data_IF_639941524854
#
_entry.id   IF_639941524854
#
_cell.length_a   1.000
_cell.length_b   1.000
_cell.length_c   1.000
_cell.angle_alpha   90.00
_cell.angle_beta   90.00
_cell.angle_gamma   90.00
#
_symmetry.space_group_name_H-M   'P 1'
#
loop_
_entity.id
_entity.type
_entity.pdbx_description
1 polymer ?
#
# COMPACT_ATOMS: atom_id res chain seq x y z
N UNK A 1 36.80 24.43 50.35
CA UNK A 1 36.47 23.34 49.64
C UNK A 1 34.98 23.75 49.31
N UNK A 2 34.27 23.60 48.66
CA UNK A 2 33.46 24.69 47.89
C UNK A 2 33.21 24.37 46.32
N UNK A 3 33.21 23.57 45.75
CA UNK A 3 33.13 22.81 44.08
C UNK A 3 32.37 21.98 43.84
N UNK A 4 32.47 20.70 44.73
CA UNK A 4 31.76 19.69 44.39
C UNK A 4 30.45 19.70 44.32
N UNK A 5 29.31 20.37 44.58
CA UNK A 5 27.84 20.28 44.81
C UNK A 5 27.53 20.59 43.49
N UNK A 6 27.89 22.07 42.89
CA UNK A 6 27.10 22.96 41.56
C UNK A 6 27.19 21.44 40.56
N UNK A 7 28.00 20.81 40.47
CA UNK A 7 28.07 19.93 39.08
C UNK A 7 26.73 18.49 39.23
N UNK A 8 26.29 18.63 40.80
CA UNK A 8 25.61 17.58 40.82
C UNK A 8 24.15 17.69 40.45
N UNK A 9 23.60 18.98 40.32
CA UNK A 9 22.15 19.41 39.93
C UNK A 9 22.10 19.60 38.32
N UNK A 10 23.30 19.23 37.76
CA UNK A 10 23.24 19.90 36.37
C UNK A 10 22.69 18.55 35.28
N UNK A 11 23.13 17.35 35.99
CA UNK A 11 23.05 15.86 35.49
C UNK A 11 21.48 15.57 35.72
N UNK A 12 21.22 16.03 36.15
CA UNK A 12 19.48 15.25 36.61
C UNK A 12 18.46 16.37 36.34
N UNK A 13 18.74 16.86 35.23
CA UNK A 13 17.63 18.04 34.51
C UNK A 13 17.86 17.61 33.08
N UNK A 14 18.85 16.82 32.47
CA UNK A 14 19.16 16.71 31.22
C UNK A 14 18.22 15.29 30.68
N UNK A 15 17.87 14.27 31.85
CA UNK A 15 17.66 12.77 31.75
C UNK A 15 16.46 12.39 31.81
N UNK A 16 15.33 13.38 31.97
CA UNK A 16 13.49 13.09 31.84
C UNK A 16 12.91 13.78 30.93
N UNK A 17 13.54 14.42 29.46
CA UNK A 17 13.04 14.07 28.06
C UNK A 17 12.89 12.59 28.01
N UNK A 18 12.42 11.64 28.51
CA UNK A 18 12.06 10.74 28.12
C UNK A 18 10.86 11.18 27.30
N UNK A 19 11.63 10.83 25.69
CA UNK A 19 10.64 10.48 24.52
C UNK A 19 10.45 9.59 25.00
N UNK A 20 9.52 9.66 25.62
CA UNK A 20 8.22 7.98 25.76
C UNK A 20 7.42 8.10 24.48
N UNK A 21 7.70 7.27 23.55
CA UNK A 21 7.52 6.92 22.38
C UNK A 21 6.58 6.32 22.99
N UNK A 22 5.17 7.43 22.53
CA UNK A 22 3.89 7.35 22.53
C UNK A 22 3.64 6.03 21.92
N UNK A 23 2.66 5.36 22.88
CA UNK A 23 2.33 4.00 22.23
C UNK A 23 1.16 4.18 21.17
N UNK A 24 0.80 3.30 20.22
CA UNK A 24 -0.07 3.71 19.00
C UNK A 24 -1.43 4.03 19.65
N UNK A 25 -2.07 3.27 20.80
CA UNK A 25 -3.09 3.76 21.06
C UNK A 25 -3.34 4.89 21.68
N UNK A 26 -1.96 5.11 22.35
CA UNK A 26 -2.16 6.80 23.10
C UNK A 26 -2.06 8.02 21.96
N UNK A 27 -1.52 7.68 20.70
CA UNK A 27 -1.76 8.51 19.62
C UNK A 27 -2.82 8.68 18.93
N UNK A 28 -3.65 7.45 19.01
CA UNK A 28 -4.75 7.39 18.68
C UNK A 28 -5.92 7.62 19.24
N UNK A 29 -5.99 7.69 20.48
CA UNK A 29 -6.65 8.25 21.58
C UNK A 29 -6.40 9.80 22.11
N UNK A 30 -5.44 9.67 21.89
CA UNK A 30 -4.77 11.78 21.33
C UNK A 30 -5.48 12.37 20.31
N UNK A 31 -5.73 11.36 19.23
CA UNK A 31 -6.19 11.96 17.99
C UNK A 31 -7.99 12.34 18.21
N UNK A 32 -8.63 11.14 18.75
CA UNK A 32 -9.97 11.09 18.89
C UNK A 32 -10.66 11.90 19.83
N UNK A 33 -10.00 12.04 20.99
CA UNK A 33 -10.34 12.68 22.00
C UNK A 33 -9.72 14.16 21.92
N UNK A 34 -8.69 14.60 21.00
CA UNK A 34 -8.43 15.91 21.26
C UNK A 34 -9.86 16.95 21.55
N UNK A 35 -8.74 17.75 22.48
CA UNK A 35 -9.56 18.75 22.95
C UNK A 35 -10.12 19.90 22.43
N UNK A 36 -10.54 20.16 21.66
CA UNK A 36 -10.89 21.34 20.84
C UNK A 36 -12.03 21.84 20.97
N UNK A 37 -12.56 23.34 21.22
CA UNK A 37 -13.49 24.08 21.22
C UNK A 37 -15.06 24.09 19.97
N UNK A 38 -14.15 23.13 19.19
CA UNK A 38 -15.49 23.48 18.02
C UNK A 38 -16.17 22.04 18.39
N UNK A 39 -17.54 22.28 18.38
CA UNK A 39 -18.70 21.34 18.27
C UNK A 39 -18.19 20.12 17.45
N UNK A 40 -18.03 19.89 16.06
CA UNK A 40 -17.23 19.10 14.94
C UNK A 40 -16.64 19.18 14.46
N UNK A 41 -15.47 18.98 14.42
CA UNK A 41 -14.09 19.00 13.46
C UNK A 41 -14.12 17.63 12.24
N UNK A 42 -13.95 18.49 11.24
CA UNK A 42 -13.94 18.14 10.06
C UNK A 42 -12.52 17.17 9.56
N UNK A 43 -13.00 15.70 9.75
CA UNK A 43 -11.90 14.55 9.31
C UNK A 43 -10.97 14.78 7.94
N UNK A 44 -9.83 15.50 7.46
CA UNK A 44 -8.83 15.27 6.69
C UNK A 44 -8.95 14.39 6.43
N UNK A 45 -8.86 13.41 5.25
CA UNK A 45 -8.17 12.36 4.57
C UNK A 45 -7.32 12.08 3.96
N UNK A 46 -6.54 11.45 3.53
CA UNK A 46 -5.61 11.35 2.08
C UNK A 46 -5.82 11.49 0.78
N UNK A 47 -7.23 10.68 0.96
CA UNK A 47 -7.84 10.38 -0.62
C UNK A 47 -8.02 11.67 -0.61
N UNK A 48 -8.41 13.16 -0.06
CA UNK A 48 -8.78 14.46 -1.24
C UNK A 48 -7.79 15.35 -0.18
N UNK A 49 -6.76 15.50 0.43
CA UNK A 49 -5.99 16.10 0.70
C UNK A 49 -4.72 15.74 0.55
N UNK A 50 -3.73 16.98 0.64
CA UNK A 50 -2.30 16.28 0.09
C UNK A 50 -2.15 15.63 1.91
N UNK A 51 -0.79 15.34 1.48
CA UNK A 51 -0.19 15.09 3.04
C UNK A 51 0.11 15.52 4.40
N UNK A 52 0.90 17.14 3.25
CA UNK A 52 1.22 17.78 4.25
C UNK A 52 0.32 18.09 5.12
N UNK A 53 -1.26 18.78 4.37
CA UNK A 53 -2.41 19.38 5.28
C UNK A 53 -3.09 18.57 6.44
N UNK A 54 -2.63 17.29 6.42
CA UNK A 54 -3.41 16.15 7.31
C UNK A 54 -2.72 16.43 8.84
N UNK A 55 -3.44 16.01 9.65
CA UNK A 55 -3.01 16.66 11.31
C UNK A 55 -1.87 15.46 11.35
N UNK A 56 -1.20 16.06 12.57
CA UNK A 56 0.48 15.36 12.87
C UNK A 56 0.40 13.87 13.13
N UNK A 57 -0.87 13.47 14.08
CA UNK A 57 -0.91 12.58 14.90
C UNK A 57 -1.36 12.05 13.79
N UNK A 58 -2.84 12.44 12.96
CA UNK A 58 -2.99 11.28 11.71
C UNK A 58 -2.27 10.88 10.70
N UNK A 59 -1.24 11.34 10.22
CA UNK A 59 0.29 11.35 9.57
C UNK A 59 0.94 10.41 10.07
N UNK A 60 1.27 9.92 11.61
CA UNK A 60 2.51 9.76 12.11
C UNK A 60 1.44 7.86 12.23
N UNK A 61 0.39 7.86 12.76
CA UNK A 61 -0.77 6.84 12.67
C UNK A 61 -1.01 5.82 11.34
N UNK A 62 -1.17 6.50 10.40
CA UNK A 62 -1.08 6.06 8.50
C UNK A 62 0.31 5.85 7.69
N UNK A 63 1.63 6.40 8.83
CA UNK A 63 2.88 6.37 8.09
C UNK A 63 3.12 4.88 8.70
N UNK A 64 2.99 3.76 9.45
CA UNK A 64 3.36 3.29 10.59
C UNK A 64 2.58 2.22 10.84
N UNK A 65 2.47 0.97 9.41
CA UNK A 65 1.91 -0.13 9.15
C UNK A 65 1.77 -0.92 10.89
N UNK A 66 2.78 -0.99 11.44
CA UNK A 66 2.69 -2.08 12.80
C UNK A 66 1.70 -1.34 13.70
N UNK A 67 0.58 -0.59 13.35
CA UNK A 67 -0.71 -0.18 13.70
C UNK A 67 -1.97 -1.14 12.99
N UNK A 68 -1.56 -1.72 12.14
CA UNK A 68 -3.02 -2.21 11.47
C UNK A 68 -3.92 -3.06 12.32
N UNK A 69 -2.97 -4.18 13.57
CA UNK A 69 -4.01 -4.67 14.58
C UNK A 69 -4.66 -3.85 15.18
N UNK A 70 -4.14 -2.70 15.84
CA UNK A 70 -4.91 -1.67 16.91
C UNK A 70 -6.10 -1.42 16.32
N UNK A 71 -5.58 -0.67 14.88
CA UNK A 71 -7.05 -0.22 14.26
C UNK A 71 -8.16 -0.76 13.39
N UNK A 72 -7.65 -2.10 13.66
CA UNK A 72 -9.11 -3.11 13.16
C UNK A 72 -9.84 -3.59 14.46
N UNK A 73 -8.87 -3.36 15.57
CA UNK A 73 -9.50 -3.33 16.76
C UNK A 73 -10.67 -2.10 17.24
N UNK A 74 -10.17 -0.89 16.93
CA UNK A 74 -10.73 0.03 16.98
C UNK A 74 -11.71 0.36 15.84
N UNK A 75 -11.94 -0.38 15.03
CA UNK A 75 -12.54 -0.20 13.84
C UNK A 75 -14.19 -0.81 14.01
N UNK A 76 -13.97 -1.65 15.19
CA UNK A 76 -15.26 -2.21 16.10
C UNK A 76 -15.94 -1.27 17.19
N UNK A 77 -15.38 -0.18 17.07
CA UNK A 77 -15.87 0.72 18.56
C UNK A 77 -16.73 1.71 17.46
N UNK A 78 -17.87 1.87 18.63
CA UNK A 78 -18.91 2.71 18.30
C UNK A 78 -19.23 3.97 19.20
N UNK A 79 -18.06 4.45 19.90
CA UNK A 79 -18.11 5.41 20.62
C UNK A 79 -17.92 6.50 19.64
N UNK A 80 -18.86 7.84 20.01
CA UNK A 80 -18.91 8.88 19.36
C UNK A 80 -17.65 9.63 19.51
N UNK A 81 -17.41 10.34 18.04
CA UNK A 81 -16.18 11.49 18.26
C UNK A 81 -16.73 12.56 17.88
N UNK A 82 -15.93 13.77 17.75
CA UNK A 82 -16.16 15.15 18.11
C UNK A 82 -15.57 15.34 16.28
N UNK A 83 -15.39 13.88 15.34
CA UNK A 83 -14.96 13.77 13.93
C UNK A 83 -16.15 14.03 13.24
N UNK A 84 -16.44 14.51 12.09
CA UNK A 84 -17.35 14.12 10.93
C UNK A 84 -16.71 14.37 9.56
N UNK A 85 -17.44 13.96 8.56
CA UNK A 85 -16.99 13.70 7.22
C UNK A 85 -17.55 14.50 6.48
N UNK A 86 -17.38 15.70 5.15
CA UNK A 86 -18.56 16.65 4.88
C UNK A 86 -19.18 15.60 3.95
N UNK A 87 -20.30 16.29 4.74
CA UNK A 87 -22.10 15.63 3.65
C UNK A 87 -22.30 14.36 4.40
N UNK A 88 -22.21 14.05 5.64
CA UNK A 88 -22.53 13.23 6.81
C UNK A 88 -23.23 14.25 7.83
N UNK A 89 -24.38 13.28 7.97
CA UNK A 89 -25.23 14.14 8.79
C UNK A 89 -24.99 14.05 10.51
N UNK A 90 -24.13 13.23 10.85
CA UNK A 90 -23.65 12.46 12.19
C UNK A 90 -22.37 12.84 12.19
N UNK A 91 -22.05 12.80 13.87
CA UNK A 91 -20.50 12.53 14.60
C UNK A 91 -20.08 11.53 13.79
N UNK A 92 -19.28 10.52 13.31
CA UNK A 92 -18.22 10.00 13.67
C UNK A 92 -18.13 9.00 14.73
N UNK A 93 -17.88 7.33 14.81
CA UNK A 93 -17.30 6.63 16.12
C UNK A 93 -15.76 6.91 15.59
N UNK A 94 -15.17 6.51 16.68
CA UNK A 94 -13.78 6.15 17.03
C UNK A 94 -13.50 4.83 16.17
N UNK A 95 -14.32 3.75 15.32
CA UNK A 95 -14.23 2.68 14.60
C UNK A 95 -14.53 3.50 13.19
N UNK A 96 -15.34 4.27 12.93
CA UNK A 96 -15.24 5.27 11.37
C UNK A 96 -13.91 6.02 11.40
N UNK A 97 -13.05 6.61 12.13
CA UNK A 97 -12.29 7.16 11.93
C UNK A 97 -11.09 6.36 12.00
N UNK A 98 -10.97 5.05 12.57
CA UNK A 98 -10.07 3.92 12.25
C UNK A 98 -10.05 3.42 10.89
N UNK A 99 -11.35 3.37 10.71
CA UNK A 99 -11.68 2.86 9.38
C UNK A 99 -11.32 4.10 7.94
N UNK A 100 -11.57 4.83 8.22
CA UNK A 100 -10.30 5.69 7.07
C UNK A 100 -8.85 5.49 7.20
N UNK A 101 -8.38 5.71 8.67
CA UNK A 101 -7.19 5.30 8.89
C UNK A 101 -6.77 4.31 8.15
N UNK A 102 -7.30 3.12 8.18
CA UNK A 102 -6.78 2.27 7.07
C UNK A 102 -6.92 1.63 6.12
N UNK A 103 -7.80 2.74 5.43
CA UNK A 103 -7.80 3.44 3.70
C UNK A 103 -6.61 3.97 3.61
N UNK A 104 -6.48 4.89 4.29
CA UNK A 104 -5.67 5.62 3.75
C UNK A 104 -4.01 5.08 3.70
N UNK A 105 -4.12 4.29 5.05
CA UNK A 105 -2.73 3.92 5.69
C UNK A 105 -2.20 2.36 4.33
N UNK A 106 -3.50 1.93 3.49
CA UNK A 106 -2.93 1.12 2.91
C UNK A 106 -3.40 1.27 1.51
N UNK A 107 -3.73 2.43 1.44
CA UNK A 107 -3.87 3.49 0.08
C UNK A 107 -5.12 2.33 -1.17
N UNK A 108 -6.29 2.40 -0.75
CA UNK A 108 -7.42 1.83 -1.37
C UNK A 108 -7.40 2.07 -2.65
N UNK A 109 -7.52 1.89 -4.19
CA UNK A 109 -7.94 2.80 -5.27
C UNK A 109 -9.32 2.97 -5.05
N UNK A 110 -9.93 3.98 -5.41
CA UNK A 110 -11.49 4.39 -5.95
C UNK A 110 -12.17 3.10 -6.24
N UNK A 111 -11.39 2.62 -7.56
CA UNK A 111 -12.09 1.76 -8.20
C UNK A 111 -12.33 0.10 -7.84
N UNK A 112 -11.28 0.11 -6.66
CA UNK A 112 -11.32 -1.17 -5.77
C UNK A 112 -12.40 -0.52 -4.38
N UNK A 113 -12.44 0.51 -4.17
CA UNK A 113 -13.35 0.69 -2.65
C UNK A 113 -14.86 1.12 -3.43
N UNK A 114 -15.07 1.31 -4.81
CA UNK A 114 -16.31 0.97 -5.74
C UNK A 114 -16.70 -0.60 -5.92
N UNK A 115 -15.82 -1.26 -6.32
CA UNK A 115 -16.07 -2.75 -6.01
C UNK A 115 -16.57 -3.56 -5.39
N UNK A 116 -15.37 -3.54 -3.93
CA UNK A 116 -15.60 -4.19 -3.34
C UNK A 116 -16.24 -3.97 -1.84
N UNK A 117 -16.28 -2.80 -1.72
CA UNK A 117 -16.77 -1.70 -0.49
C UNK A 117 -18.52 -1.72 -0.55
N UNK A 118 -18.96 -1.28 -1.70
CA UNK A 118 -20.18 -1.71 -2.33
C UNK A 118 -20.67 -2.03 -2.78
N UNK A 119 -20.53 -3.70 -3.22
CA UNK A 119 -21.05 -4.85 -3.88
C UNK A 119 -22.59 -5.48 -3.24
N UNK A 120 -23.05 -5.02 -1.57
CA UNK A 120 -23.96 -4.73 -0.90
C UNK A 120 -24.66 -4.15 -0.31
N UNK A 121 -23.99 -2.71 -1.10
CA UNK A 121 -24.55 -1.78 0.01
C UNK A 121 -25.36 -0.92 -1.15
N UNK A 122 -26.93 -0.94 -0.96
CA UNK A 122 -27.76 0.02 -1.54
C UNK A 122 -27.56 1.42 -1.90
N UNK A 123 -27.38 1.55 -3.29
CA UNK A 123 -27.15 2.89 -3.44
C UNK A 123 -28.38 3.74 -3.05
N UNK A 124 -28.23 4.83 -2.30
CA UNK A 124 -29.61 5.78 -2.04
C UNK A 124 -29.05 6.85 -2.72
N UNK A 125 -28.27 7.41 -1.83
CA UNK A 125 -27.75 9.13 -2.62
C UNK A 125 -26.99 8.65 -3.47
N UNK A 126 -26.41 7.37 -3.92
CA UNK A 126 -24.87 6.86 -4.80
C UNK A 126 -23.51 8.14 -4.47
N UNK A 127 -23.39 8.36 -3.25
CA UNK A 127 -22.55 8.41 -2.37
C UNK A 127 -21.58 8.10 -1.36
N UNK A 128 -20.86 8.82 -0.64
CA UNK A 128 -20.00 8.13 0.50
C UNK A 128 -21.04 8.02 1.49
N UNK A 129 -22.11 8.85 1.29
CA UNK A 129 -23.20 8.41 2.73
C UNK A 129 -23.62 7.05 2.54
N UNK A 130 -24.25 6.58 1.51
CA UNK A 130 -24.58 5.62 1.27
C UNK A 130 -23.91 4.49 2.37
N UNK A 131 -22.41 3.98 2.00
CA UNK A 131 -21.68 3.25 2.81
C UNK A 131 -21.47 3.69 3.98
N UNK A 132 -21.45 4.50 4.56
CA UNK A 132 -21.35 5.13 6.47
C UNK A 132 -22.94 4.72 6.80
N UNK A 133 -24.27 5.23 6.29
CA UNK A 133 -25.35 4.69 6.79
C UNK A 133 -25.85 3.14 6.48
N UNK A 134 -24.72 2.24 5.59
CA UNK A 134 -24.77 1.20 5.31
C UNK A 134 -23.76 0.36 6.54
N UNK A 135 -22.63 1.16 6.98
CA UNK A 135 -21.90 0.60 8.71
C UNK A 135 -22.77 0.97 9.70
N UNK A 136 -23.14 1.72 9.90
CA UNK A 136 -24.01 2.52 11.09
C UNK A 136 -25.45 1.51 10.72
N UNK A 137 -25.98 1.18 10.31
CA UNK A 137 -27.44 -0.04 10.36
C UNK A 137 -26.85 -1.04 11.63
N UNK A 138 -25.97 -1.85 11.38
CA UNK A 138 -25.52 -2.82 12.36
C UNK A 138 -24.48 -3.34 12.48
N UNK A 139 -24.23 -3.89 13.78
CA UNK A 139 -22.99 -4.16 13.98
C UNK A 139 -22.25 -5.62 12.84
N UNK A 140 -23.29 -6.31 12.11
CA UNK A 140 -22.90 -7.35 11.34
C UNK A 140 -22.28 -6.84 10.10
N UNK A 141 -23.29 -5.46 9.50
CA UNK A 141 -22.53 -4.80 8.33
C UNK A 141 -21.05 -3.94 8.70
N UNK A 142 -20.86 -3.46 9.98
CA UNK A 142 -19.54 -3.09 10.79
C UNK A 142 -18.81 -4.17 9.85
N UNK A 143 -18.67 -5.28 10.86
CA UNK A 143 -18.04 -6.68 10.52
C UNK A 143 -17.66 -6.70 9.21
N UNK A 144 -18.61 -6.86 8.51
CA UNK A 144 -18.44 -7.24 7.18
C UNK A 144 -17.45 -6.31 6.64
N UNK A 145 -17.76 -5.21 6.45
CA UNK A 145 -16.77 -3.87 5.74
C UNK A 145 -15.12 -3.89 6.86
N UNK A 146 -15.33 -4.29 7.97
CA UNK A 146 -14.21 -4.82 8.67
C UNK A 146 -13.35 -6.09 8.05
N UNK A 147 -14.28 -7.15 7.57
CA UNK A 147 -13.97 -7.88 7.08
C UNK A 147 -12.94 -7.56 5.19
N UNK A 148 -13.86 -7.10 4.84
CA UNK A 148 -13.36 -6.46 3.42
C UNK A 148 -12.23 -5.78 3.64
N UNK A 149 -11.52 -4.94 4.48
CA UNK A 149 -10.56 -4.21 4.70
C UNK A 149 -9.25 -4.91 5.15
N UNK A 150 -10.06 -6.16 5.51
CA UNK A 150 -8.72 -7.36 6.43
C UNK A 150 -8.49 -7.60 4.97
N UNK A 151 -9.55 -8.18 4.39
CA UNK A 151 -8.74 -9.10 2.85
C UNK A 151 -8.23 -7.67 2.16
N UNK A 152 -8.36 -6.83 2.23
CA UNK A 152 -7.77 -5.57 1.76
C UNK A 152 -6.21 -5.89 1.72
N UNK A 153 -6.20 -5.68 3.02
CA UNK A 153 -4.91 -5.68 4.10
C UNK A 153 -3.97 -6.84 3.38
N UNK A 154 -4.60 -8.35 4.13
CA UNK A 154 -3.59 -9.30 3.22
C UNK A 154 -3.28 -9.12 2.21
N UNK A 155 -4.26 -8.97 1.27
CA UNK A 155 -3.85 -8.20 -0.20
C UNK A 155 -2.71 -7.43 -0.68
N UNK A 156 -2.59 -6.50 -0.03
CA UNK A 156 -1.98 -5.42 0.45
C UNK A 156 -0.70 -6.03 0.83
N UNK A 157 -0.49 -6.26 1.74
CA UNK A 157 1.18 -7.27 2.75
C UNK A 157 1.27 -8.28 2.61
N UNK A 158 0.42 -8.72 1.51
CA UNK A 158 1.08 -9.66 0.93
C UNK A 158 1.54 -9.88 -0.07
N UNK A 159 3.06 -10.37 -0.03
CA UNK A 159 3.56 -10.63 -2.01
C UNK A 159 3.13 -10.58 -2.78
N UNK A 160 2.20 -11.45 -2.70
CA UNK A 160 0.70 -12.38 -3.60
C UNK A 160 0.24 -11.79 -3.83
N UNK A 161 -0.47 -10.47 -4.20
CA UNK A 161 -0.96 -10.04 -5.58
C UNK A 161 -0.30 -9.43 -6.61
N UNK A 162 -0.09 -10.34 -7.40
CA UNK A 162 0.44 -10.50 -8.43
C UNK A 162 -0.71 -10.78 -9.45
N UNK A 163 -0.79 -9.54 -10.15
CA UNK A 163 -1.92 -10.39 -11.20
C UNK A 163 -1.62 -11.21 -11.95
N UNK A 164 -2.19 -12.42 -12.30
CA UNK A 164 -1.10 -13.21 -13.40
C UNK A 164 -1.00 -13.04 -14.33
N UNK A 165 0.25 -12.85 -14.86
CA UNK A 165 0.28 -12.83 -16.65
C UNK A 165 -0.52 -13.45 -17.44
N UNK A 166 -0.91 -13.35 -18.21
CA UNK A 166 -1.43 -13.90 -19.50
C UNK A 166 -0.30 -13.66 -20.83
N UNK A 167 -0.19 -15.01 -21.18
CA UNK A 167 0.65 -14.99 -22.81
C UNK A 167 0.78 -13.51 -23.69
N UNK A 168 -0.44 -13.19 -24.19
CA UNK A 168 -0.85 -12.30 -24.88
C UNK A 168 -0.68 -10.98 -24.17
N UNK A 169 -0.55 -10.75 -22.95
CA UNK A 169 0.40 -9.48 -22.70
C UNK A 169 1.59 -9.18 -22.28
N UNK A 170 2.24 -10.45 -22.13
CA UNK A 170 3.79 -10.58 -22.45
C UNK A 170 4.36 -10.52 -23.82
N UNK A 171 3.67 -11.39 -24.91
CA UNK A 171 4.30 -11.56 -26.21
C UNK A 171 3.76 -10.27 -27.16
N UNK A 172 2.92 -9.24 -26.63
CA UNK A 172 2.60 -7.95 -27.14
C UNK A 172 3.36 -7.10 -26.77
N UNK A 173 4.31 -6.92 -25.50
CA UNK A 173 4.75 -5.62 -25.16
C UNK A 173 6.59 -6.71 -24.83
N UNK A 174 7.12 -5.24 -24.78
CA UNK A 174 8.92 -5.77 -23.94
C UNK A 174 9.04 -4.81 -23.41
N UNK A 175 9.86 -4.84 -21.70
CA UNK A 175 9.74 -4.43 -20.69
C UNK A 175 11.12 -3.42 -20.98
N UNK A 176 11.54 -2.11 -20.33
CA UNK A 176 12.76 -1.66 -20.23
C UNK A 176 12.69 -1.17 -18.51
N UNK A 177 13.58 -1.57 -18.36
CA UNK A 177 13.66 -1.20 -16.45
C UNK A 177 14.12 0.50 -16.40
N UNK A 178 13.18 1.12 -15.63
CA UNK A 178 13.67 2.47 -15.07
C UNK A 178 14.46 2.34 -14.27
N UNK A 179 15.73 2.91 -14.66
CA UNK A 179 16.98 3.13 -13.88
C UNK A 179 18.00 4.07 -14.28
N UNK A 180 18.47 5.08 -13.54
CA UNK A 180 19.53 5.88 -14.14
C UNK A 180 20.72 4.97 -13.94
N UNK A 181 21.09 3.77 -13.49
CA UNK A 181 22.38 3.30 -13.23
C UNK A 181 22.06 1.62 -14.08
N UNK A 182 21.44 1.12 -14.11
CA UNK A 182 21.07 -0.26 -14.79
C UNK A 182 20.76 -0.41 -15.87
N UNK A 183 21.10 -1.20 -16.72
CA UNK A 183 19.66 -1.52 -18.23
C UNK A 183 19.34 -2.73 -17.78
N UNK A 184 18.40 -3.16 -18.37
CA UNK A 184 17.72 -4.33 -18.05
C UNK A 184 16.52 -4.15 -19.16
N UNK A 185 16.32 -5.12 -20.06
CA UNK A 185 15.44 -5.21 -20.67
C UNK A 185 14.54 -6.99 -21.25
N UNK A 186 13.74 -7.14 -21.84
CA UNK A 186 13.11 -8.03 -21.99
C UNK A 186 12.09 -8.17 -23.37
N UNK A 187 12.48 -8.73 -24.63
CA UNK A 187 11.79 -8.86 -25.32
C UNK A 187 11.33 -10.41 -25.52
N UNK A 188 10.10 -10.41 -25.57
CA UNK A 188 9.20 -11.73 -25.32
C UNK A 188 8.39 -12.19 -26.66
N UNK A 189 9.08 -13.26 -27.38
CA UNK A 189 8.76 -14.27 -28.76
C UNK A 189 8.26 -15.98 -28.14
N UNK A 190 7.03 -15.87 -29.23
CA UNK A 190 6.73 -17.52 -29.29
C UNK A 190 6.63 -18.05 -30.68
N UNK A 191 7.38 -18.89 -30.83
CA UNK A 191 7.30 -19.11 -32.53
C UNK A 191 6.22 -20.13 -32.65
N UNK A 192 6.15 -20.72 -33.31
CA UNK A 192 4.55 -21.14 -34.62
C UNK A 192 4.93 -22.65 -33.82
N UNK A 193 5.96 -23.17 -33.15
CA UNK A 193 6.02 -24.56 -32.88
C UNK A 193 5.69 -24.52 -31.09
N UNK A 194 5.46 -23.55 -31.04
CA UNK A 194 5.31 -23.07 -29.31
C UNK A 194 6.27 -23.18 -28.15
N UNK A 195 7.15 -22.67 -28.55
CA UNK A 195 8.74 -22.10 -28.38
C UNK A 195 8.81 -20.94 -27.64
N UNK A 196 8.74 -20.92 -26.34
CA UNK A 196 9.03 -19.48 -25.92
C UNK A 196 9.83 -18.97 -25.85
N UNK A 197 10.54 -17.85 -26.38
CA UNK A 197 11.90 -17.58 -25.88
C UNK A 197 12.04 -15.71 -25.56
N UNK A 198 13.25 -15.07 -25.00
CA UNK A 198 13.21 -13.90 -24.56
C UNK A 198 14.52 -13.22 -24.82
N UNK A 199 14.65 -12.51 -25.52
CA UNK A 199 16.14 -11.39 -26.05
C UNK A 199 16.06 -10.61 -25.01
N UNK A 200 17.20 -11.25 -23.85
CA UNK A 200 17.19 -10.10 -22.80
C UNK A 200 18.61 -9.22 -22.84
N UNK A 201 18.51 -8.00 -21.87
CA UNK A 201 19.67 -7.23 -22.53
C UNK A 201 19.96 -6.51 -20.55
N UNK A 202 21.38 -7.31 -19.81
CA UNK A 202 21.18 -6.34 -18.75
C UNK A 202 23.11 -6.04 -18.43
N UNK A 203 22.92 -5.04 -17.55
CA UNK A 203 24.10 -4.79 -17.34
C UNK A 203 24.15 -2.96 -16.49
N UNK A 204 25.32 -2.33 -16.46
CA UNK A 204 25.10 -1.09 -15.80
C UNK A 204 25.42 -0.39 -17.61
N UNK A 205 24.63 1.40 -17.66
CA UNK A 205 24.51 1.64 -18.88
C UNK A 205 25.97 2.32 -19.21
N UNK A 206 27.15 2.35 -18.52
CA UNK A 206 27.88 2.25 -19.29
C UNK A 206 28.75 1.71 -19.42
N UNK A 207 28.57 0.27 -19.56
CA UNK A 207 29.14 -1.22 -19.95
C UNK A 207 27.95 -2.47 -20.25
N UNK A 208 26.89 -1.56 -21.27
CA UNK A 208 26.75 -2.60 -21.89
C UNK A 208 27.33 -4.03 -22.49
N UNK A 209 26.58 -5.19 -21.91
CA UNK A 209 26.68 -6.59 -22.60
C UNK A 209 25.41 -7.12 -23.16
N UNK A 210 25.33 -7.18 -24.60
CA UNK A 210 24.23 -7.79 -25.58
C UNK A 210 23.58 -9.45 -24.57
N UNK A 211 23.00 -9.31 -23.86
CA UNK A 211 22.72 -10.57 -23.12
C UNK A 211 22.05 -11.40 -24.08
N UNK A 212 22.31 -12.66 -23.41
CA UNK A 212 21.58 -13.98 -24.17
C UNK A 212 20.21 -14.36 -24.32
N UNK A 213 20.04 -15.00 -25.16
CA UNK A 213 18.76 -15.44 -25.67
C UNK A 213 18.02 -16.78 -24.61
N UNK A 214 17.02 -16.45 -24.01
CA UNK A 214 16.86 -17.11 -22.43
C UNK A 214 15.46 -17.69 -23.03
N UNK A 215 14.77 -18.30 -21.84
CA UNK A 215 13.46 -18.95 -22.07
C UNK A 215 12.45 -18.11 -21.08
N UNK A 216 10.85 -18.12 -21.62
CA UNK A 216 9.89 -17.76 -20.45
C UNK A 216 9.20 -18.70 -20.57
N UNK A 217 8.25 -18.65 -19.08
CA UNK A 217 7.22 -19.30 -18.75
C UNK A 217 6.40 -18.72 -17.56
N UNK A 218 4.97 -19.02 -17.65
CA UNK A 218 4.43 -19.02 -16.73
C UNK A 218 3.85 -19.56 -15.36
N UNK A 219 4.14 -19.42 -14.07
CA UNK A 219 4.40 -20.63 -13.14
C UNK A 219 3.94 -19.83 -11.67
N UNK A 220 2.18 -20.35 -11.43
CA UNK A 220 2.18 -20.01 -10.30
C UNK A 220 1.48 -18.40 -10.48
N UNK A 221 0.89 -18.09 -12.18
CA UNK A 221 1.13 -16.65 -12.12
C UNK A 221 2.36 -15.79 -11.74
N UNK A 222 3.41 -16.16 -12.00
CA UNK A 222 4.42 -15.38 -12.30
C UNK A 222 5.59 -15.25 -13.54
N UNK A 223 5.85 -14.47 -14.31
CA UNK A 223 6.70 -14.58 -15.12
C UNK A 223 7.74 -15.09 -14.92
N UNK A 224 8.41 -16.62 -15.10
CA UNK A 224 9.28 -17.03 -14.68
C UNK A 224 10.76 -17.09 -16.47
N UNK A 225 11.63 -16.72 -16.21
CA UNK A 225 12.83 -16.76 -17.20
C UNK A 225 14.06 -17.68 -16.72
N UNK A 226 13.99 -17.94 -17.66
CA UNK A 226 15.57 -19.64 -17.67
C UNK A 226 16.38 -19.40 -18.71
N UNK A 227 17.84 -19.73 -18.08
CA UNK A 227 18.65 -20.09 -19.17
C UNK A 227 18.50 -21.80 -19.37
N UNK A 228 18.51 -22.07 -20.59
CA UNK A 228 18.78 -23.15 -21.48
C UNK A 228 20.01 -24.32 -20.75
N UNK A 229 19.80 -25.27 -20.22
CA UNK A 229 21.06 -26.31 -19.66
C UNK A 229 21.00 -25.99 -18.14
N UNK A 230 21.06 -27.51 -17.67
CA UNK A 230 20.79 -27.85 -16.21
C UNK A 230 22.05 -27.21 -15.41
N UNK A 231 21.72 -26.01 -14.77
CA UNK A 231 22.07 -25.30 -13.62
C UNK A 231 21.26 -24.88 -12.39
N UNK A 232 22.07 -24.58 -11.35
CA UNK A 232 20.88 -24.92 -10.05
C UNK A 232 20.27 -23.29 -10.11
N UNK A 233 18.75 -23.06 -9.81
CA UNK A 233 18.08 -22.49 -9.04
C UNK A 233 18.25 -20.73 -8.78
N UNK A 234 20.28 -20.50 -8.89
CA UNK A 234 20.30 -19.37 -8.99
C UNK A 234 20.48 -18.67 -9.90
N UNK A 235 20.02 -18.77 -10.86
CA UNK A 235 19.88 -17.42 -12.02
C UNK A 235 18.54 -17.33 -12.68
N UNK A 236 17.35 -18.00 -12.20
CA UNK A 236 16.23 -17.68 -12.53
C UNK A 236 15.64 -16.28 -12.59
N UNK A 237 15.28 -15.09 -13.22
CA UNK A 237 14.33 -14.16 -13.03
C UNK A 237 13.16 -14.32 -12.59
N UNK A 238 12.52 -14.08 -11.91
CA UNK A 238 10.73 -14.15 -11.47
C UNK A 238 10.29 -12.75 -11.52
N UNK A 239 9.57 -12.45 -12.21
CA UNK A 239 9.01 -11.04 -12.04
C UNK A 239 7.08 -11.29 -11.98
N UNK A 240 6.84 -10.61 -10.98
CA UNK A 240 5.23 -10.60 -10.39
C UNK A 240 5.13 -9.40 -10.77
N UNK A 241 3.71 -9.15 -11.09
CA UNK A 241 2.83 -8.08 -12.11
C UNK A 241 2.34 -7.13 -10.96
N UNK A 242 2.23 -6.47 -10.33
CA UNK A 242 2.09 -5.29 -9.03
C UNK A 242 0.83 -5.01 -10.15
N UNK A 243 0.98 -3.62 -10.99
CA UNK A 243 -0.18 -3.40 -11.76
C UNK A 243 0.56 -2.83 -13.32
N UNK A 244 -0.31 -2.57 -14.30
CA UNK A 244 -0.01 -1.37 -15.10
C UNK A 244 -0.47 -0.66 -15.26
N UNK A 245 0.28 0.85 -15.62
CA UNK A 245 -0.42 1.98 -15.49
C UNK A 245 -0.26 2.67 -17.11
N UNK A 246 -1.72 2.43 -17.50
CA UNK A 246 -1.55 1.93 -19.44
C UNK A 246 -1.60 3.81 -19.62
N UNK A 247 -1.74 4.61 -19.32
CA UNK A 247 -1.67 5.97 -19.50
C UNK A 247 -0.15 6.93 -19.54
N UNK A 248 0.37 5.97 -18.27
CA UNK A 248 2.32 6.37 -18.39
C UNK A 248 2.62 5.15 -19.00
N UNK A 249 2.28 4.31 -19.49
CA UNK A 249 3.23 3.15 -20.28
C UNK A 249 4.14 2.00 -19.16
N UNK A 250 3.98 1.94 -17.59
CA UNK A 250 4.64 1.53 -16.60
C UNK A 250 4.13 0.54 -15.87
N UNK A 251 4.77 -0.20 -16.09
CA UNK A 251 4.74 -1.71 -15.04
C UNK A 251 5.04 -1.41 -13.94
N UNK A 252 4.59 -1.66 -12.79
CA UNK A 252 4.77 -2.36 -11.42
C UNK A 252 5.04 -3.75 -10.86
N UNK A 253 6.49 -3.59 -10.83
CA UNK A 253 6.40 -5.24 -10.99
C UNK A 253 7.22 -5.37 -9.54
N UNK A 254 7.46 -6.45 -9.11
CA UNK A 254 8.57 -7.67 -7.99
C UNK A 254 9.33 -7.89 -8.80
N UNK A 255 10.50 -7.78 -9.56
CA UNK A 255 11.79 -8.62 -9.56
C UNK A 255 12.59 -9.35 -8.90
N UNK A 256 12.54 -10.71 -8.67
CA UNK A 256 13.26 -11.81 -7.21
C UNK A 256 13.05 -11.03 -6.47
N UNK A 257 12.00 -11.40 -6.16
CA UNK A 257 11.12 -10.11 -4.44
C UNK A 257 11.73 -8.62 -4.13
N UNK A 258 11.92 -8.11 -5.11
CA UNK A 258 12.78 -6.58 -5.53
C UNK A 258 11.78 -6.11 -6.16
N UNK A 259 11.19 -4.87 -5.66
CA UNK A 259 10.25 -3.87 -5.86
C UNK A 259 11.20 -3.31 -7.31
N UNK A 260 10.61 -2.99 -9.05
CA UNK A 260 10.87 -2.83 -9.62
C UNK A 260 9.69 -1.94 -10.41
N UNK A 261 10.54 -0.78 -11.87
CA UNK A 261 9.49 -0.31 -12.26
C UNK A 261 9.85 -0.68 -13.75
N UNK A 262 9.60 -0.97 -14.45
CA UNK A 262 9.64 -0.98 -15.75
C UNK A 262 8.75 0.12 -17.11
N UNK A 263 8.70 0.50 -18.12
CA UNK A 263 8.47 0.94 -19.17
C UNK A 263 7.77 -0.33 -19.77
N UNK A 264 6.34 -0.18 -20.02
CA UNK A 264 5.73 -1.34 -20.41
C UNK A 264 5.28 -0.74 -22.16
N UNK A 265 6.03 -1.40 -22.77
CA UNK A 265 6.01 -0.82 -24.27
C UNK A 265 5.41 -1.68 -25.30
N UNK A 266 4.74 -1.42 -26.05
CA UNK A 266 3.45 -2.22 -27.11
C UNK A 266 4.31 -2.53 -28.30
N UNK A 267 4.44 -3.82 -28.43
CA UNK A 267 5.76 -4.13 -30.12
C UNK A 267 4.82 -3.79 -31.24
#
# INVERSE_FOLDING_TARGET
MKVKIVLFLFISSISLLSCKKRSANDLFESFVHKKLNEKYIVLKTANVNSIEALDKTYRKIIENHSNTTLLLEKAKSTKETKYCIPNLVCPMTEGDVAICMLLDMYKMSDDYFKNVMYKNIKREVHSAADFWHYIHVSEDNRNEIIKKITNWIEIYTSSDLLFHWSEEEIINHRFELISDTKIETFVFHKADDGMQTVTCTYGKKDSFITGPIEYWGIENGLLCIYQYGNMPSKKQIRIGKIRIDEEKGILYAYRNNKKVEYQYIKK
#
